data_IF_598647199896
#
_entry.id   IF_598647199896
#
_cell.length_a   1.000
_cell.length_b   1.000
_cell.length_c   1.000
_cell.angle_alpha   90.00
_cell.angle_beta   90.00
_cell.angle_gamma   90.00
#
_symmetry.space_group_name_H-M   'P 1'
#
loop_
_entity.id
_entity.type
_entity.pdbx_description
1 polymer ?
#
# COMPACT_ATOMS: atom_id res chain seq x y z
N UNK A 1 21.23 7.59 9.09
CA UNK A 1 20.72 8.58 9.19
C UNK A 1 19.66 7.26 8.50
N UNK A 2 18.36 7.22 8.61
CA UNK A 2 17.18 6.67 7.85
C UNK A 2 15.79 7.47 7.73
N UNK A 3 14.46 7.21 6.85
CA UNK A 3 13.49 7.72 7.19
C UNK A 3 12.20 6.29 6.46
N UNK A 4 11.44 6.93 6.79
CA UNK A 4 10.02 6.37 6.27
C UNK A 4 8.92 6.26 5.47
N UNK A 5 8.30 5.38 5.04
CA UNK A 5 6.95 5.79 4.35
C UNK A 5 6.44 4.71 3.78
N UNK A 6 4.89 5.36 3.59
CA UNK A 6 4.14 3.77 3.48
C UNK A 6 3.36 4.35 1.94
N UNK A 7 3.31 3.33 0.99
CA UNK A 7 2.84 3.33 -0.32
C UNK A 7 1.59 4.20 -0.01
N UNK A 8 0.70 3.67 0.25
CA UNK A 8 -0.23 4.07 0.29
C UNK A 8 -0.06 5.94 0.44
N UNK A 9 0.66 6.32 1.22
CA UNK A 9 0.81 8.22 1.54
C UNK A 9 1.60 8.77 0.58
N UNK A 10 2.28 8.22 -0.32
CA UNK A 10 3.43 8.37 -1.32
C UNK A 10 3.41 7.47 -2.71
N UNK A 11 2.79 6.53 -3.32
CA UNK A 11 3.03 5.92 -4.54
C UNK A 11 2.29 6.61 -5.47
N UNK A 12 1.00 6.79 -5.12
CA UNK A 12 0.16 7.21 -6.38
C UNK A 12 -0.04 6.44 -7.10
N UNK A 13 -0.59 6.56 -8.69
CA UNK A 13 -0.66 5.85 -9.80
C UNK A 13 -1.37 4.72 -9.49
N UNK A 14 -2.50 4.96 -8.53
CA UNK A 14 -3.71 3.87 -8.63
C UNK A 14 -4.68 2.93 -9.42
N UNK A 15 -4.11 3.87 -10.70
CA UNK A 15 -4.80 3.06 -12.09
C UNK A 15 -4.03 2.57 -12.93
N UNK A 16 -2.85 2.69 -12.33
CA UNK A 16 -1.37 2.06 -13.55
C UNK A 16 -1.31 1.01 -13.42
N UNK A 17 -1.05 0.32 -14.38
CA UNK A 17 0.09 -1.24 -14.92
C UNK A 17 -0.74 -1.90 -13.95
N UNK A 18 -2.62 -2.02 -14.08
CA UNK A 18 -3.17 -2.88 -13.42
C UNK A 18 -3.14 -2.94 -11.75
N UNK A 19 -3.11 -2.01 -11.20
CA UNK A 19 -2.82 -1.83 -10.11
C UNK A 19 -4.53 -1.96 -9.50
N UNK A 20 -5.14 -3.21 -8.69
CA UNK A 20 -6.43 -2.94 -7.85
C UNK A 20 -6.36 -1.89 -6.91
N UNK A 21 -7.62 -1.56 -6.38
CA UNK A 21 -8.18 -0.50 -5.52
C UNK A 21 -7.47 -1.65 -4.24
N UNK A 22 -7.36 -0.64 -3.57
CA UNK A 22 -7.11 -0.83 -1.88
C UNK A 22 -7.97 0.11 -1.11
N UNK A 23 -8.17 -0.85 0.08
CA UNK A 23 -8.88 0.22 1.20
C UNK A 23 -8.40 1.31 1.43
N UNK A 24 -7.23 1.71 1.42
CA UNK A 24 -6.52 2.99 1.39
C UNK A 24 -7.16 4.04 0.58
N UNK A 25 -6.97 3.37 -0.94
CA UNK A 25 -7.78 4.23 -2.16
C UNK A 25 -9.36 4.75 -1.79
N UNK A 26 -9.96 4.28 -0.94
CA UNK A 26 -11.09 4.66 -0.61
C UNK A 26 -11.70 5.94 0.62
N UNK A 27 -10.62 6.26 0.94
CA UNK A 27 -10.31 7.43 2.36
C UNK A 27 -10.54 8.67 1.43
N UNK A 28 -11.91 9.39 1.52
CA UNK A 28 -11.87 10.69 1.36
C UNK A 28 -11.04 11.57 1.91
N UNK A 29 -10.92 12.69 0.78
CA UNK A 29 -9.97 13.82 2.03
C UNK A 29 -11.24 14.29 2.96
N UNK A 30 -10.74 14.85 3.88
CA UNK A 30 -11.85 16.07 5.06
C UNK A 30 -10.97 16.73 4.99
N UNK A 31 -12.31 17.98 5.05
CA UNK A 31 -11.64 19.63 5.18
C UNK A 31 -11.14 19.30 6.91
N UNK A 32 -10.30 20.40 6.97
CA UNK A 32 -9.77 20.58 8.08
C UNK A 32 -11.13 21.20 9.18
N UNK A 33 -11.99 22.09 8.84
CA UNK A 33 -13.23 22.47 9.41
C UNK A 33 -14.42 20.99 9.28
N UNK A 34 -14.04 20.04 9.29
CA UNK A 34 -15.20 19.20 9.53
C UNK A 34 -14.15 17.68 10.58
N UNK A 35 -12.62 17.97 10.85
CA UNK A 35 -12.28 16.93 11.27
C UNK A 35 -12.47 16.59 12.52
N UNK A 36 -13.01 15.55 13.16
CA UNK A 36 -13.26 15.77 14.74
C UNK A 36 -11.93 15.41 15.55
N UNK A 37 -12.25 15.12 16.56
CA UNK A 37 -11.18 14.29 17.34
C UNK A 37 -10.41 12.65 17.44
N UNK A 38 -11.72 11.97 16.10
CA UNK A 38 -11.95 10.73 15.78
C UNK A 38 -11.62 11.20 14.30
N UNK A 39 -10.13 10.93 13.99
CA UNK A 39 -9.60 11.04 12.53
C UNK A 39 -9.78 9.84 11.39
N UNK A 40 -10.80 8.71 11.94
CA UNK A 40 -11.21 7.74 11.67
C UNK A 40 -13.11 8.16 10.59
N UNK A 41 -12.76 7.99 9.18
CA UNK A 41 -13.87 8.27 8.79
C UNK A 41 -14.47 7.18 8.90
N UNK A 42 -15.73 6.47 9.04
CA UNK A 42 -16.37 5.32 8.86
C UNK A 42 -16.87 5.29 7.49
N UNK A 43 -15.84 4.25 6.43
CA UNK A 43 -16.29 3.92 5.55
C UNK A 43 -16.79 2.66 5.49
N UNK A 44 -18.30 3.08 4.97
CA UNK A 44 -18.93 1.96 5.02
C UNK A 44 -19.28 1.23 3.65
N UNK A 45 -19.58 0.09 3.48
CA UNK A 45 -19.81 -0.80 2.03
C UNK A 45 -20.96 0.25 0.96
N UNK A 46 -21.51 1.14 1.77
CA UNK A 46 -23.00 1.60 1.03
C UNK A 46 -21.98 2.79 0.40
N UNK A 47 -21.05 3.66 1.29
CA UNK A 47 -19.87 4.03 0.30
C UNK A 47 -19.15 3.88 -0.53
N UNK A 48 -18.45 2.40 -0.14
CA UNK A 48 -17.73 1.75 -1.45
C UNK A 48 -18.65 1.51 -2.28
N UNK A 49 -19.84 1.29 -2.38
CA UNK A 49 -20.71 0.71 -4.04
C UNK A 49 -20.89 2.04 -4.38
N UNK A 50 -21.15 3.28 -3.61
CA UNK A 50 -21.63 4.73 -4.23
C UNK A 50 -20.56 5.00 -5.02
N UNK A 51 -19.18 5.11 -4.74
CA UNK A 51 -17.81 5.54 -4.92
C UNK A 51 -17.42 4.65 -6.19
N UNK A 52 -17.58 3.54 -6.50
CA UNK A 52 -17.21 2.40 -7.31
C UNK A 52 -18.38 2.66 -8.44
N UNK A 53 -19.70 2.74 -8.38
CA UNK A 53 -20.67 3.33 -9.19
C UNK A 53 -20.80 4.71 -9.88
N UNK A 54 -19.75 5.54 -9.51
CA UNK A 54 -19.36 6.95 -9.74
C UNK A 54 -20.27 8.05 -9.43
N UNK A 55 -21.12 7.65 -8.75
CA UNK A 55 -21.90 8.51 -7.71
C UNK A 55 -21.60 9.35 -6.78
N UNK A 56 -20.29 9.26 -6.09
CA UNK A 56 -19.56 10.67 -5.66
C UNK A 56 -18.43 11.16 -6.27
N UNK A 57 -18.75 12.35 -5.97
CA UNK A 57 -17.53 13.13 -6.23
C UNK A 57 -16.38 13.57 -5.48
N UNK A 58 -16.31 12.53 -4.34
CA UNK A 58 -15.27 12.91 -3.37
C UNK A 58 -13.68 12.72 -3.58
N UNK A 59 -12.46 13.37 -3.42
CA UNK A 59 -11.18 13.76 -3.46
C UNK A 59 -10.73 12.77 -2.65
N UNK A 60 -9.80 11.97 -3.45
CA UNK A 60 -9.18 10.36 -2.90
C UNK A 60 -7.81 10.87 -2.65
N UNK A 61 -7.07 11.64 -1.84
CA UNK A 61 -5.76 12.07 -1.79
C UNK A 61 -4.73 10.87 -1.88
N UNK A 62 -5.05 9.60 -1.73
CA UNK A 62 -3.78 8.87 -1.33
C UNK A 62 -4.16 7.91 -3.08
N UNK A 63 -4.96 8.30 -3.23
CA UNK A 63 -4.61 7.98 -5.33
C UNK A 63 -3.61 8.47 -6.17
N UNK A 64 -3.38 9.82 -5.71
CA UNK A 64 -2.40 10.67 -6.01
C UNK A 64 -1.29 10.95 -5.28
N UNK A 65 -1.19 10.45 -3.79
CA UNK A 65 0.07 10.71 -3.25
C UNK A 65 0.90 11.82 -3.14
N UNK A 66 2.23 11.72 -3.61
CA UNK A 66 3.67 12.59 -4.00
C UNK A 66 4.09 12.43 -5.54
N UNK A 67 2.80 11.23 -5.95
CA UNK A 67 3.36 10.53 -7.64
C UNK A 67 5.07 9.60 -7.25
N UNK A 68 5.07 8.74 -6.10
CA UNK A 68 6.26 8.67 -6.39
C UNK A 68 6.86 7.50 -7.01
N UNK A 69 5.49 7.25 -7.46
CA UNK A 69 5.58 6.11 -9.08
C UNK A 69 6.29 6.31 -9.94
N UNK A 70 6.47 7.72 -9.96
CA UNK A 70 6.60 7.76 -11.35
C UNK A 70 8.11 8.16 -11.29
N UNK A 71 8.23 9.30 -10.12
CA UNK A 71 9.48 9.77 -9.33
C UNK A 71 10.30 9.23 -8.46
N UNK A 72 10.59 8.11 -8.21
CA UNK A 72 11.02 6.88 -7.28
C UNK A 72 12.88 7.57 -7.22
N UNK A 73 13.29 7.35 -8.45
CA UNK A 73 14.46 7.70 -9.40
C UNK A 73 15.10 9.02 -8.40
N UNK A 74 14.47 10.12 -8.59
CA UNK A 74 14.66 11.72 -8.43
C UNK A 74 14.41 11.37 -6.45
N UNK A 75 13.67 10.98 -6.38
CA UNK A 75 13.31 11.19 -4.37
C UNK A 75 14.31 10.46 -4.11
N UNK A 76 14.17 9.45 -4.73
CA UNK A 76 16.00 8.39 -4.03
C UNK A 76 17.24 8.86 -4.06
N UNK A 77 17.45 9.89 -5.26
CA UNK A 77 18.62 10.83 -5.35
C UNK A 77 18.58 11.50 -4.30
N UNK A 78 17.62 12.51 -3.75
CA UNK A 78 17.95 13.25 -2.75
C UNK A 78 17.70 12.68 -1.24
N UNK A 79 16.92 11.49 -0.92
CA UNK A 79 17.45 10.52 -0.34
C UNK A 79 19.11 10.65 0.33
N UNK A 80 19.83 10.10 -0.78
CA UNK A 80 21.35 9.58 -0.66
C UNK A 80 22.27 11.41 -0.73
N UNK A 81 21.29 12.41 -0.99
CA UNK A 81 21.95 13.40 -0.68
C UNK A 81 22.14 13.85 0.80
N UNK A 82 20.90 14.00 1.76
CA UNK A 82 20.41 14.13 2.76
C UNK A 82 20.85 12.96 3.36
N UNK A 83 21.54 12.14 2.64
CA UNK A 83 22.58 10.87 3.46
C UNK A 83 22.26 9.93 4.42
N UNK A 84 20.69 9.35 3.81
CA UNK A 84 20.30 8.70 4.26
C UNK A 84 21.11 6.87 4.02
N UNK A 85 20.42 6.10 4.96
CA UNK A 85 21.63 4.51 5.17
C UNK A 85 20.64 3.97 4.99
N UNK A 86 19.64 3.88 5.46
CA UNK A 86 17.83 3.09 5.38
C UNK A 86 16.92 3.82 4.84
N UNK A 87 15.93 3.13 3.86
CA UNK A 87 14.69 4.00 3.62
C UNK A 87 13.67 2.89 4.10
N UNK A 88 12.58 2.66 4.84
CA UNK A 88 11.87 1.72 5.29
C UNK A 88 10.74 2.48 4.21
N UNK A 89 10.02 1.71 3.32
CA UNK A 89 9.07 1.87 2.86
C UNK A 89 8.34 0.29 2.90
N UNK A 90 6.68 0.56 2.22
CA UNK A 90 5.99 -0.73 2.19
C UNK A 90 5.76 -0.85 0.83
N UNK A 91 5.17 -2.29 0.38
CA UNK A 91 4.45 -2.74 -1.01
C UNK A 91 3.14 -2.94 -1.03
N UNK A 92 2.05 -1.99 -1.96
CA UNK A 92 1.08 -1.91 -2.21
C UNK A 92 0.72 -3.44 -2.60
N UNK A 93 -0.24 -4.25 -1.71
CA UNK A 93 -0.47 -5.38 -1.80
C UNK A 93 -1.47 -5.65 -2.82
N UNK A 94 -2.33 -4.68 -3.41
CA UNK A 94 -3.45 -4.58 -4.61
C UNK A 94 -2.32 -4.14 -6.09
N UNK A 95 -1.20 -3.66 -5.96
CA UNK A 95 -0.10 -3.65 -6.95
C UNK A 95 0.48 -5.50 -7.13
N UNK A 96 0.12 -6.38 -6.80
CA UNK A 96 1.10 -7.13 -6.79
C UNK A 96 0.17 -8.23 -6.99
N UNK A 97 -1.27 -8.36 -6.49
CA UNK A 97 -1.94 -9.03 -6.67
C UNK A 97 -3.40 -8.14 -6.33
N UNK A 98 -3.81 -7.85 -7.93
CA UNK A 98 -5.26 -6.51 -7.60
C UNK A 98 -6.30 -6.63 -6.65
N UNK A 99 -6.40 -7.88 -7.07
CA UNK A 99 -7.79 -8.59 -6.36
C UNK A 99 -7.52 -9.20 -5.04
N UNK A 100 -6.45 -9.43 -4.90
CA UNK A 100 -5.77 -9.81 -3.37
C UNK A 100 -6.18 -11.50 -3.58
N UNK A 101 -6.62 -12.46 -4.62
CA UNK A 101 -7.47 -13.73 -4.69
C UNK A 101 -6.92 -13.93 -6.24
N UNK A 102 -6.25 -13.16 -6.85
CA UNK A 102 -5.52 -13.53 -7.97
C UNK A 102 -4.41 -14.87 -7.87
N UNK A 103 -5.02 -15.78 -8.60
CA UNK A 103 -3.57 -16.96 -8.95
C UNK A 103 -2.45 -16.77 -8.91
N UNK A 104 -2.12 -15.56 -10.10
CA UNK A 104 -1.26 -14.99 -10.76
C UNK A 104 -0.46 -13.25 -10.37
N UNK A 105 0.56 -13.06 -10.01
CA UNK A 105 0.98 -11.46 -9.15
C UNK A 105 0.81 -11.24 -11.07
N UNK A 106 0.57 -9.46 -10.70
CA UNK A 106 1.12 -8.58 -12.01
C UNK A 106 2.36 -8.38 -11.56
N UNK A 107 2.85 -8.77 -12.83
CA UNK A 107 4.36 -8.83 -13.31
C UNK A 107 4.73 -6.82 -13.44
N UNK A 108 3.94 -6.35 -14.09
CA UNK A 108 4.82 -5.35 -14.02
C UNK A 108 4.71 -3.93 -12.62
N UNK A 109 3.75 -4.49 -11.27
CA UNK A 109 3.58 -4.42 -9.93
C UNK A 109 5.16 -4.89 -9.35
N UNK A 110 5.38 -6.13 -9.78
CA UNK A 110 6.52 -6.95 -8.97
C UNK A 110 7.68 -6.33 -9.34
N UNK A 111 7.89 -5.67 -11.64
CA UNK A 111 9.14 -4.79 -11.98
C UNK A 111 9.11 -3.25 -11.21
N UNK A 112 8.19 -2.42 -10.93
CA UNK A 112 8.02 -1.20 -10.26
C UNK A 112 9.04 -1.60 -8.73
N UNK A 113 8.72 -2.22 -7.79
CA UNK A 113 9.45 -2.34 -6.54
C UNK A 113 10.88 -2.76 -6.90
N UNK A 114 11.09 -3.75 -8.02
CA UNK A 114 12.51 -4.20 -8.06
C UNK A 114 13.31 -3.39 -8.95
N UNK A 115 12.98 -2.23 -9.20
CA UNK A 115 13.56 -0.80 -9.95
C UNK A 115 13.49 -0.24 -8.42
N UNK A 116 12.40 0.35 -7.89
CA UNK A 116 12.79 1.04 -6.69
C UNK A 116 14.07 0.60 -5.64
N UNK A 117 14.28 -1.09 -5.62
CA UNK A 117 14.67 -1.36 -4.60
C UNK A 117 16.75 -1.45 -5.25
N UNK A 118 16.56 -1.68 -7.19
CA UNK A 118 17.73 -1.42 -7.43
C UNK A 118 18.08 0.13 -7.29
N UNK A 119 17.74 0.93 -7.49
CA UNK A 119 17.98 2.15 -7.61
C UNK A 119 18.21 2.81 -5.80
N UNK A 120 17.55 2.16 -5.24
CA UNK A 120 18.11 2.10 -2.92
C UNK A 120 19.56 1.91 -3.46
N UNK A 121 19.91 0.49 -3.83
CA UNK A 121 20.90 -0.34 -3.85
C UNK A 121 22.24 0.75 -4.27
N UNK A 122 21.76 1.41 -5.73
CA UNK A 122 23.17 1.97 -6.39
C UNK A 122 23.58 3.26 -5.61
N UNK A 123 22.29 3.74 -4.59
CA UNK A 123 22.91 4.63 -3.89
C UNK A 123 23.34 4.04 -2.39
N UNK A 124 23.47 3.05 -2.34
CA UNK A 124 23.73 2.16 -1.10
C UNK A 124 23.25 2.54 0.22
N UNK A 125 21.71 3.01 -0.09
CA UNK A 125 20.91 2.97 0.81
C UNK A 125 20.06 1.89 0.81
N UNK A 126 19.92 0.63 2.29
CA UNK A 126 19.27 0.06 2.73
C UNK A 126 17.74 -0.25 2.82
N UNK A 127 17.11 -1.09 1.93
CA UNK A 127 15.84 -0.81 1.91
C UNK A 127 15.28 -1.82 3.35
N UNK A 128 14.47 -1.74 3.89
CA UNK A 128 13.42 -2.04 5.11
C UNK A 128 11.87 -2.23 4.47
N UNK A 129 11.59 -3.45 4.64
CA UNK A 129 10.10 -3.36 3.59
C UNK A 129 9.29 -3.85 4.31
N UNK A 130 8.53 -2.93 4.73
CA UNK A 130 6.73 -3.58 5.34
C UNK A 130 6.05 -4.00 4.27
N UNK A 131 5.27 -5.80 4.54
CA UNK A 131 4.93 -5.94 4.01
C UNK A 131 2.97 -5.80 3.86
N UNK A 132 2.83 -5.25 5.09
CA UNK A 132 1.09 -4.59 4.49
C UNK A 132 1.09 -3.07 5.53
N UNK A 133 0.82 -2.18 5.31
CA UNK A 133 0.63 -0.92 5.66
C UNK A 133 -0.34 -0.04 5.32
N UNK A 134 -1.78 -1.02 6.13
CA UNK A 134 -3.42 -0.22 5.51
C UNK A 134 -3.30 -0.69 4.15
N UNK A 135 -2.95 -1.51 2.85
CA UNK A 135 -3.61 -1.12 1.40
C UNK A 135 -4.49 -2.87 1.32
N UNK A 136 -4.93 -3.24 2.37
CA UNK A 136 -5.69 -4.13 1.72
C UNK A 136 -6.17 -4.48 0.47
N UNK A 137 -5.83 -5.22 -0.73
CA UNK A 137 -7.12 -5.19 -1.93
C UNK A 137 -8.68 -4.82 -1.50
N UNK A 138 -9.44 -4.70 -2.00
CA UNK A 138 -10.50 -3.70 -1.71
C UNK A 138 -11.42 -5.08 -2.07
N UNK A 139 -11.22 -5.87 -3.13
CA UNK A 139 -11.67 -7.00 -3.77
C UNK A 139 -11.84 -8.14 -2.57
N UNK A 140 -10.44 -8.34 -1.68
CA UNK A 140 -10.41 -9.05 -0.27
C UNK A 140 -11.60 -8.65 0.68
N UNK A 141 -11.96 -7.31 0.85
CA UNK A 141 -12.62 -6.61 1.92
C UNK A 141 -14.18 -7.22 1.44
N UNK A 142 -14.71 -6.82 0.03
CA UNK A 142 -15.98 -7.04 -0.74
C UNK A 142 -16.52 -8.36 -0.98
N UNK A 143 -15.07 -8.86 -0.92
CA UNK A 143 -15.62 -10.71 -1.38
C UNK A 143 -15.59 -11.47 0.00
N UNK A 144 -14.74 -11.36 0.74
CA UNK A 144 -14.32 -12.37 2.34
C UNK A 144 -14.40 -11.25 3.62
N UNK A 145 -15.12 -10.17 3.22
CA UNK A 145 -14.67 -9.66 4.74
C UNK A 145 -13.53 -9.02 5.37
N UNK A 146 -12.43 -9.06 4.06
CA UNK A 146 -10.86 -8.55 4.18
C UNK A 146 -10.55 -9.84 5.87
N UNK A 147 -10.11 -9.44 6.89
CA UNK A 147 -9.20 -10.08 7.66
C UNK A 147 -10.04 -10.89 8.88
N UNK A 148 -11.80 -10.43 8.11
CA UNK A 148 -12.03 -11.44 9.39
C UNK A 148 -12.83 -12.75 8.34
N UNK A 149 -11.89 -13.13 7.18
CA UNK A 149 -12.13 -14.46 6.71
C UNK A 149 -10.61 -15.02 6.82
N UNK A 150 -10.89 -16.08 7.33
CA UNK A 150 -9.49 -17.21 7.66
C UNK A 150 -9.03 -17.12 6.51
N UNK A 151 -9.52 -17.36 5.19
CA UNK A 151 -9.23 -17.37 3.63
C UNK A 151 -8.22 -16.37 3.47
N UNK A 152 -7.99 -14.89 3.54
CA UNK A 152 -7.28 -14.09 3.35
C UNK A 152 -6.14 -14.61 4.13
N UNK A 153 -5.70 -15.21 5.21
CA UNK A 153 -4.38 -15.83 5.54
C UNK A 153 -3.69 -16.45 4.35
N UNK A 154 -4.29 -17.47 3.45
CA UNK A 154 -3.94 -17.93 2.57
C UNK A 154 -3.73 -17.23 1.70
N UNK A 155 -4.33 -16.38 1.24
CA UNK A 155 -4.40 -15.16 -0.20
C UNK A 155 -2.62 -14.07 0.52
N UNK A 156 -2.36 -13.49 1.68
CA UNK A 156 -1.73 -13.31 2.16
C UNK A 156 0.13 -13.99 1.96
N UNK A 157 0.05 -15.28 2.21
CA UNK A 157 0.89 -16.01 2.59
C UNK A 157 1.40 -15.81 1.23
N UNK A 158 0.25 -16.08 0.13
CA UNK A 158 1.09 -16.11 -1.41
C UNK A 158 1.61 -14.46 -1.88
N UNK A 159 1.24 -13.72 -1.48
CA UNK A 159 1.62 -12.35 -1.57
C UNK A 159 3.39 -12.38 -0.80
N UNK A 160 3.09 -13.00 0.41
CA UNK A 160 4.22 -12.44 1.03
C UNK A 160 5.36 -13.42 0.47
N UNK A 161 5.23 -14.53 0.46
CA UNK A 161 6.03 -15.86 -0.77
C UNK A 161 6.81 -15.45 -1.91
N UNK A 162 5.65 -14.87 -2.53
CA UNK A 162 5.86 -14.07 -4.33
C UNK A 162 7.22 -12.72 -4.04
N UNK A 163 7.07 -12.02 -3.20
CA UNK A 163 7.81 -10.92 -2.49
C UNK A 163 8.84 -11.26 -1.83
N UNK A 164 9.26 -12.00 -1.15
CA UNK A 164 10.47 -12.73 -0.34
C UNK A 164 11.14 -13.41 -2.17
N UNK A 165 10.50 -14.25 -2.50
CA UNK A 165 10.96 -14.88 -3.86
C UNK A 165 11.44 -14.47 -4.53
N UNK A 166 10.74 -13.21 -5.23
CA UNK A 166 11.21 -12.24 -6.16
C UNK A 166 12.44 -11.08 -5.75
N UNK A 167 12.43 -10.62 -4.62
CA UNK A 167 13.23 -9.67 -4.02
C UNK A 167 14.48 -10.30 -2.93
N UNK A 168 14.48 -11.42 -2.83
CA UNK A 168 15.38 -11.85 -2.03
C UNK A 168 17.02 -11.46 -1.72
N UNK A 169 17.29 -11.28 -3.29
CA UNK A 169 18.45 -11.03 -3.50
C UNK A 169 18.70 -9.41 -3.18
N UNK A 170 17.47 -8.81 -3.13
CA UNK A 170 17.72 -6.83 -3.36
C UNK A 170 17.19 -6.57 -1.93
N UNK A 171 16.29 -7.39 -0.97
CA UNK A 171 15.83 -6.80 0.22
C UNK A 171 16.39 -7.76 1.34
N UNK A 172 16.80 -6.87 2.70
CA UNK A 172 17.40 -7.78 3.89
C UNK A 172 16.37 -7.96 4.80
N UNK A 173 15.59 -7.45 5.06
CA UNK A 173 14.96 -6.43 6.31
C UNK A 173 13.52 -6.63 6.06
N UNK A 174 12.67 -7.15 6.70
CA UNK A 174 11.40 -7.27 6.50
C UNK A 174 10.14 -6.99 8.04
N UNK A 175 9.29 -6.55 7.70
CA UNK A 175 8.81 -6.33 8.76
C UNK A 175 7.11 -6.50 8.03
N UNK A 176 6.31 -7.49 8.99
CA UNK A 176 5.16 -8.21 8.37
C UNK A 176 4.16 -7.07 8.45
N UNK A 177 3.66 -6.50 9.28
CA UNK A 177 2.31 -5.40 9.95
C UNK A 177 3.05 -3.89 10.16
N UNK A 178 2.48 -2.89 9.86
CA UNK A 178 2.48 -1.77 10.64
C UNK A 178 1.42 -1.96 11.51
N UNK A 179 1.51 -1.56 12.89
CA UNK A 179 1.19 -1.07 13.86
C UNK A 179 -0.33 -2.31 13.89
N UNK A 180 -0.58 -3.15 13.88
CA UNK A 180 -0.90 -4.40 14.16
C UNK A 180 -1.78 -4.02 15.07
N UNK A 181 -1.83 -3.85 16.24
CA UNK A 181 -2.51 -3.27 17.57
C UNK A 181 -3.50 -2.33 16.94
N UNK A 182 -3.84 -1.48 16.12
CA UNK A 182 -4.43 -0.50 15.45
C UNK A 182 -5.53 -1.15 14.65
N UNK A 183 -5.10 -2.29 13.75
CA UNK A 183 -6.29 -2.77 13.52
C UNK A 183 -7.72 -3.44 14.33
N UNK A 184 -7.23 -3.53 15.79
CA UNK A 184 -8.48 -3.81 16.63
C UNK A 184 -9.05 -2.54 16.84
N UNK A 185 -9.21 -1.52 16.49
CA UNK A 185 -9.41 -0.11 16.56
C UNK A 185 -10.29 0.93 15.37
N UNK A 186 -9.41 0.48 14.12
CA UNK A 186 -9.77 0.87 13.35
C UNK A 186 -10.21 -0.04 11.91
N UNK A 187 -11.76 -0.25 11.68
CA UNK A 187 -11.84 -1.12 10.42
C UNK A 187 -11.53 -1.50 9.00
N UNK A 188 -12.19 -0.40 8.82
CA UNK A 188 -11.89 -0.20 7.49
C UNK A 188 -10.19 -0.04 6.69
N UNK A 189 -10.05 1.10 7.23
CA UNK A 189 -8.37 1.44 6.66
C UNK A 189 -7.22 0.92 7.16
N UNK A 190 -7.48 0.10 8.28
CA UNK A 190 -6.26 -1.25 8.52
C UNK A 190 -6.51 -2.48 8.73
N UNK A 191 -8.02 -2.78 8.44
CA UNK A 191 -8.10 -4.59 8.66
C UNK A 191 -8.77 -4.48 7.51
N UNK A 192 -9.23 -3.37 6.90
CA UNK A 192 -10.13 -4.01 5.72
C UNK A 192 -11.72 -4.85 5.68
N UNK A 193 -12.18 -4.22 6.40
CA UNK A 193 -14.03 -4.33 7.29
C UNK A 193 -14.62 -3.60 6.96
#
# INVERSE_FOLDING_TARGET
MGSATAANQVEGAFDKDGKGLSTADMVPYIPKSKRGMNMAMDVTSEYIEDVLAGKREDRFPKRDGVDFYHRYKEDIALFAELGFKVFRLSINWARIFPNGDDAEPNEKGLQFYENVFKELKKYKIEPLVTLSHYETPLALTRKYNGWYSREVIGFFTRYAETVFTRYKDLVKYWLTFNEINVMTHSLIQVAGF
#
